data_IF_573940203258
#
_entry.id   IF_573940203258
#
_cell.length_a   1.000
_cell.length_b   1.000
_cell.length_c   1.000
_cell.angle_alpha   90.00
_cell.angle_beta   90.00
_cell.angle_gamma   90.00
#
_symmetry.space_group_name_H-M   'P 1'
#
loop_
_entity.id
_entity.type
_entity.pdbx_description
1 polymer ?
#
# COMPACT_ATOMS: atom_id res chain seq x y z
N UNK A 1 -2.83 -20.55 -10.51
CA UNK A 1 -1.99 -19.05 -10.48
C UNK A 1 -1.29 -19.31 -9.17
N UNK A 2 0.16 -18.87 -8.81
CA UNK A 2 0.69 -18.61 -8.10
C UNK A 2 1.44 -17.52 -7.24
N UNK A 3 1.37 -16.84 -6.45
CA UNK A 3 1.74 -15.57 -6.05
C UNK A 3 2.66 -15.48 -4.76
N UNK A 4 3.63 -14.60 -5.03
CA UNK A 4 4.46 -14.51 -4.06
C UNK A 4 4.45 -12.78 -4.05
N UNK A 5 3.99 -11.97 -2.94
CA UNK A 5 3.80 -10.79 -2.62
C UNK A 5 4.11 -10.64 -1.52
N UNK A 6 5.51 -9.91 -1.01
CA UNK A 6 5.54 -9.24 -0.12
C UNK A 6 4.15 -8.81 0.69
N UNK A 7 3.85 -9.28 1.49
CA UNK A 7 2.73 -9.31 2.97
C UNK A 7 3.24 -7.68 3.63
N UNK A 8 2.78 -7.15 3.82
CA UNK A 8 2.64 -5.80 4.61
C UNK A 8 2.49 -5.84 6.06
N UNK A 9 3.85 -6.23 6.54
CA UNK A 9 3.73 -6.50 8.31
C UNK A 9 3.60 -5.06 8.59
N UNK A 10 3.08 -4.96 10.24
CA UNK A 10 3.59 -3.92 10.78
C UNK A 10 4.57 -4.47 11.64
N UNK A 11 5.98 -3.86 11.55
CA UNK A 11 6.53 -4.46 12.78
C UNK A 11 6.76 -5.36 13.56
N UNK A 12 7.17 -6.74 14.15
CA UNK A 12 7.30 -6.75 14.92
C UNK A 12 5.98 -8.09 15.05
N UNK A 13 4.78 -7.91 14.01
CA UNK A 13 3.86 -9.07 14.34
C UNK A 13 3.52 -9.90 12.78
N UNK A 14 4.16 -11.40 13.55
CA UNK A 14 4.55 -12.62 12.59
C UNK A 14 3.62 -13.22 12.06
N UNK A 15 2.19 -12.62 11.76
CA UNK A 15 0.89 -13.11 10.73
C UNK A 15 1.71 -13.93 9.31
N UNK A 16 2.21 -14.71 9.33
CA UNK A 16 2.29 -15.77 8.37
C UNK A 16 1.41 -16.14 7.57
N UNK A 17 0.56 -15.23 6.47
CA UNK A 17 -0.52 -15.82 5.66
C UNK A 17 -1.16 -14.17 5.45
N UNK A 18 -2.34 -14.64 4.67
CA UNK A 18 -3.35 -13.36 4.17
C UNK A 18 -4.02 -13.46 5.44
N UNK A 19 -4.48 -12.21 5.55
CA UNK A 19 -5.96 -12.15 6.52
C UNK A 19 -7.20 -12.40 6.49
N UNK A 20 -8.45 -13.11 7.16
CA UNK A 20 -9.32 -13.15 6.83
C UNK A 20 -10.30 -12.65 5.89
N UNK A 21 -10.26 -11.22 5.97
CA UNK A 21 -11.09 -10.75 4.84
C UNK A 21 -10.27 -10.24 3.67
N UNK A 22 -8.99 -10.78 3.46
CA UNK A 22 -8.74 -11.05 2.28
C UNK A 22 -8.97 -11.77 1.36
N UNK A 23 -8.75 -13.11 2.25
CA UNK A 23 -9.17 -14.28 1.90
C UNK A 23 -10.90 -14.30 1.20
N UNK A 24 -11.70 -14.09 2.61
CA UNK A 24 -12.95 -13.60 1.59
C UNK A 24 -12.95 -13.24 0.37
N UNK A 25 -12.67 -11.90 0.49
CA UNK A 25 -12.77 -10.90 -0.59
C UNK A 25 -12.23 -11.69 -1.83
N UNK A 26 -11.08 -12.80 -1.65
CA UNK A 26 -10.64 -13.62 -3.17
C UNK A 26 -11.55 -14.62 -3.18
N UNK A 27 -12.55 -15.60 -2.41
CA UNK A 27 -12.95 -16.34 -2.40
C UNK A 27 -14.61 -16.19 -3.23
N UNK A 28 -15.19 -14.66 -3.12
CA UNK A 28 -15.83 -13.93 -3.40
C UNK A 28 -15.34 -13.38 -4.62
N UNK A 29 -14.59 -13.90 -5.60
CA UNK A 29 -14.12 -13.23 -7.08
C UNK A 29 -14.53 -14.99 -7.86
N UNK A 30 -15.42 -14.35 -8.41
CA UNK A 30 -15.85 -15.73 -9.62
C UNK A 30 -15.86 -16.92 -9.11
N UNK A 31 -16.57 -17.35 -8.05
CA UNK A 31 -16.39 -18.88 -7.00
C UNK A 31 -16.41 -19.75 -8.10
N UNK A 32 -17.05 -19.80 -8.50
CA UNK A 32 -17.48 -21.11 -9.61
C UNK A 32 -16.07 -21.34 -10.58
N UNK A 33 -15.42 -20.29 -10.60
CA UNK A 33 -14.11 -20.48 -11.81
C UNK A 33 -12.81 -20.52 -10.92
N UNK A 34 -12.88 -19.91 -9.79
CA UNK A 34 -11.62 -19.55 -8.64
C UNK A 34 -11.80 -20.51 -7.61
N UNK A 35 -10.49 -21.08 -7.06
CA UNK A 35 -10.74 -21.53 -5.86
C UNK A 35 -9.36 -21.70 -5.47
N UNK A 36 -9.19 -21.58 -4.28
CA UNK A 36 -7.29 -21.25 -2.85
C UNK A 36 -7.31 -22.59 -2.97
N UNK A 37 -6.36 -23.02 -3.27
CA UNK A 37 -5.17 -24.20 -2.91
C UNK A 37 -4.95 -24.14 -1.93
N UNK A 38 -4.90 -25.03 -0.51
CA UNK A 38 -4.21 -25.61 0.50
C UNK A 38 -3.72 -26.67 0.48
N UNK A 39 -2.20 -27.11 1.00
CA UNK A 39 -1.33 -26.10 1.31
C UNK A 39 -1.27 -24.86 0.17
N UNK A 40 -0.68 -23.92 0.16
CA UNK A 40 0.03 -23.40 -1.00
C UNK A 40 1.59 -23.89 -1.38
N UNK A 41 1.61 -23.75 -2.71
CA UNK A 41 2.40 -23.81 -3.25
C UNK A 41 3.92 -24.22 -3.07
N UNK A 42 4.93 -24.60 -2.71
CA UNK A 42 6.31 -24.00 -2.09
C UNK A 42 6.72 -23.15 -2.69
N UNK A 43 6.98 -22.52 -1.71
CA UNK A 43 8.01 -20.75 -2.00
C UNK A 43 6.44 -19.29 -2.28
N UNK A 44 5.25 -20.17 -2.41
CA UNK A 44 4.32 -19.04 -2.31
C UNK A 44 3.54 -18.87 -1.02
N UNK A 45 3.23 -17.45 -1.16
CA UNK A 45 1.75 -17.38 -0.12
C UNK A 45 0.62 -17.75 -0.22
N UNK A 46 0.15 -17.85 -1.74
CA UNK A 46 -1.11 -17.92 -2.42
C UNK A 46 -1.01 -19.01 -3.58
N UNK A 47 -1.84 -20.03 -3.52
CA UNK A 47 -1.73 -20.83 -4.70
C UNK A 47 -3.31 -20.79 -4.86
N UNK A 48 -3.91 -20.67 -6.43
CA UNK A 48 -5.54 -20.16 -6.79
C UNK A 48 -5.23 -21.41 -7.97
N UNK A 49 -6.40 -22.16 -8.01
CA UNK A 49 -6.80 -22.92 -9.42
C UNK A 49 -8.07 -22.15 -9.98
N UNK A 50 -7.68 -21.69 -11.12
CA UNK A 50 -8.63 -21.38 -12.08
C UNK A 50 -9.23 -22.63 -13.49
N UNK A 51 -10.53 -22.74 -13.01
CA UNK A 51 -11.38 -23.41 -14.30
C UNK A 51 -11.54 -22.56 -14.94
N UNK A 52 -11.31 -22.57 -16.12
CA UNK A 52 -11.27 -21.71 -17.45
C UNK A 52 -12.54 -21.85 -18.32
N UNK A 53 -13.38 -23.13 -17.84
CA UNK A 53 -14.15 -23.77 -18.56
C UNK A 53 -15.26 -23.01 -18.13
N UNK A 54 -15.24 -22.83 -16.62
CA UNK A 54 -16.34 -22.22 -15.67
C UNK A 54 -16.72 -20.45 -15.11
N UNK A 55 -15.34 -19.89 -16.51
CA UNK A 55 -15.38 -18.65 -16.53
C UNK A 55 -16.68 -18.19 -17.88
N UNK A 56 -18.10 -17.23 -16.82
CA UNK A 56 -18.69 -16.87 -17.70
C UNK A 56 -18.14 -16.49 -19.18
N UNK A 57 -19.31 -16.35 -20.66
CA UNK A 57 -19.45 -15.91 -21.33
C UNK A 57 -19.64 -13.69 -21.73
N UNK A 58 -19.49 -13.73 -22.29
CA UNK A 58 -19.89 -12.42 -22.86
C UNK A 58 -19.34 -11.32 -21.39
N UNK A 59 -20.36 -10.36 -21.74
CA UNK A 59 -19.96 -9.14 -20.71
C UNK A 59 -19.93 -9.70 -18.80
N UNK A 60 -19.93 -10.27 -18.40
CA UNK A 60 -20.06 -11.32 -17.26
C UNK A 60 -18.44 -12.11 -17.43
N UNK A 61 -18.16 -12.86 -18.18
CA UNK A 61 -16.47 -13.07 -18.39
C UNK A 61 -15.82 -12.08 -18.37
N UNK A 62 -15.83 -11.01 -19.04
CA UNK A 62 -15.08 -10.02 -19.16
C UNK A 62 -14.60 -9.38 -17.79
N UNK A 63 -15.76 -9.23 -16.90
CA UNK A 63 -16.04 -8.32 -15.72
C UNK A 63 -15.02 -9.59 -14.87
N UNK A 64 -15.74 -10.84 -14.86
CA UNK A 64 -14.76 -11.91 -14.19
C UNK A 64 -13.39 -11.76 -13.96
N UNK A 65 -12.69 -12.11 -15.78
CA UNK A 65 -11.37 -11.52 -15.74
C UNK A 65 -10.68 -10.54 -15.41
N UNK A 66 -11.20 -9.65 -15.37
CA UNK A 66 -10.83 -8.19 -14.95
C UNK A 66 -10.58 -8.26 -13.51
N UNK A 67 -11.58 -9.00 -12.34
CA UNK A 67 -11.87 -9.07 -11.25
C UNK A 67 -10.58 -10.20 -10.72
N UNK A 68 -10.07 -11.19 -11.91
CA UNK A 68 -9.28 -12.04 -11.61
C UNK A 68 -7.81 -11.68 -11.63
N UNK A 69 -7.61 -10.43 -12.97
CA UNK A 69 -6.20 -10.00 -13.12
C UNK A 69 -6.27 -9.15 -12.00
N UNK A 70 -6.88 -8.29 -11.67
CA UNK A 70 -6.73 -7.50 -9.94
C UNK A 70 -6.34 -8.13 -8.96
N UNK A 71 -6.33 -9.46 -8.50
CA UNK A 71 -5.86 -10.29 -7.54
C UNK A 71 -4.85 -9.64 -6.51
N UNK A 72 -4.01 -8.96 -7.34
CA UNK A 72 -3.05 -8.49 -6.72
C UNK A 72 -3.13 -7.29 -5.71
N UNK A 73 -3.72 -6.72 -6.80
CA UNK A 73 -4.39 -5.28 -5.90
C UNK A 73 -5.34 -5.38 -4.91
N UNK A 74 -6.47 -6.62 -5.12
CA UNK A 74 -7.05 -6.64 -3.83
C UNK A 74 -6.53 -7.26 -2.55
N UNK A 75 -5.49 -8.35 -2.98
CA UNK A 75 -4.42 -8.41 -2.00
C UNK A 75 -3.72 -7.53 -1.27
N UNK A 76 -3.09 -6.13 -1.69
CA UNK A 76 -2.80 -5.48 -1.44
C UNK A 76 -3.44 -4.56 -0.41
N UNK A 77 -4.86 -4.08 -0.86
CA UNK A 77 -5.45 -3.09 -0.98
C UNK A 77 -6.30 -3.77 0.42
N UNK A 78 -7.07 -5.12 0.42
CA UNK A 78 -7.31 -5.07 1.64
C UNK A 78 -6.28 -5.55 2.69
N UNK A 79 -4.96 -5.85 2.91
CA UNK A 79 -4.50 -5.95 3.80
C UNK A 79 -4.24 -4.61 4.32
N UNK A 80 -4.08 -3.41 3.72
CA UNK A 80 -3.62 -2.04 4.16
C UNK A 80 -5.12 -1.66 4.70
N UNK A 81 -6.50 -1.74 4.12
CA UNK A 81 -7.33 -2.06 4.91
C UNK A 81 -7.60 -2.10 6.31
N UNK A 82 -6.58 -3.32 6.48
CA UNK A 82 -7.25 -4.06 7.82
C UNK A 82 -6.14 -3.55 8.81
N UNK A 83 -4.70 -3.02 8.42
CA UNK A 83 -4.45 -2.12 9.03
C UNK A 83 -4.50 -0.84 9.44
N UNK A 84 -5.20 -0.05 8.14
CA UNK A 84 -5.90 1.25 8.91
C UNK A 84 -6.83 1.22 9.78
N UNK A 85 -7.84 -0.22 9.50
CA UNK A 85 -8.60 -0.19 10.74
C UNK A 85 -8.31 -1.06 11.95
N UNK A 86 -7.82 -1.26 12.08
CA UNK A 86 -7.16 -1.72 13.47
C UNK A 86 -5.81 -0.82 13.94
N UNK A 87 -6.06 0.51 13.32
CA UNK A 87 -5.05 1.55 14.17
C UNK A 87 -5.74 2.31 14.60
N UNK A 88 -6.15 2.18 15.67
CA UNK A 88 -6.78 2.95 17.13
C UNK A 88 -5.76 3.83 17.39
N UNK A 89 -6.69 5.25 17.70
CA UNK A 89 -5.93 6.19 18.50
C UNK A 89 -5.14 6.12 19.83
N UNK A 90 -5.55 4.81 20.16
CA UNK A 90 -5.58 4.56 21.78
C UNK A 90 -4.00 4.26 22.13
N UNK A 91 -3.30 3.98 21.13
CA UNK A 91 -1.90 4.09 21.26
C UNK A 91 -1.22 5.06 21.41
N UNK A 92 -1.92 6.75 21.44
CA UNK A 92 -1.24 7.47 21.91
C UNK A 92 -1.24 7.96 23.26
N UNK A 93 -1.30 7.01 23.93
CA UNK A 93 -0.93 8.23 25.69
C UNK A 93 0.34 8.13 26.03
N UNK A 94 1.15 7.98 24.65
CA UNK A 94 2.73 8.35 24.99
C UNK A 94 2.89 9.63 23.77
N UNK A 95 2.23 9.78 23.06
CA UNK A 95 2.36 11.41 21.61
C UNK A 95 2.28 10.67 20.98
N UNK A 96 2.89 11.03 19.92
CA UNK A 96 2.53 10.98 18.12
C UNK A 96 2.52 9.51 17.80
N UNK A 97 1.27 8.89 17.06
CA UNK A 97 1.06 7.58 16.75
C UNK A 97 1.94 6.85 16.07
N UNK A 98 2.65 5.73 16.52
CA UNK A 98 4.12 5.06 15.88
C UNK A 98 3.02 4.81 14.20
N UNK A 99 4.05 5.57 13.46
CA UNK A 99 3.70 4.96 11.93
C UNK A 99 3.83 3.92 11.37
N UNK A 100 2.95 3.41 10.89
CA UNK A 100 2.95 1.71 10.29
C UNK A 100 4.03 2.28 9.17
N UNK A 101 5.14 0.92 8.82
CA UNK A 101 5.84 0.79 8.22
C UNK A 101 4.92 -0.45 7.32
N UNK A 102 4.93 0.18 5.88
CA UNK A 102 4.70 -0.70 4.81
C UNK A 102 6.20 -1.01 4.02
N UNK A 103 6.09 -2.26 3.88
CA UNK A 103 7.36 -2.73 2.70
C UNK A 103 7.16 -3.78 1.80
N UNK A 104 7.03 -2.67 0.73
CA UNK A 104 6.86 -3.77 -0.77
C UNK A 104 8.23 -3.99 -1.46
N UNK A 105 9.03 -3.36 -1.33
CA UNK A 105 10.66 -3.66 -1.59
C UNK A 105 11.05 -3.09 -0.92
N UNK A 106 12.28 -4.47 -0.27
CA UNK A 106 13.24 -4.37 1.24
C UNK A 106 13.62 -2.63 1.47
N UNK A 107 14.27 -1.92 0.19
CA UNK A 107 14.76 -0.34 0.24
C UNK A 107 13.66 0.46 -0.59
N UNK A 108 12.23 0.18 0.10
CA UNK A 108 11.04 1.38 -0.19
C UNK A 108 10.24 1.15 0.36
N UNK A 109 10.14 1.59 2.03
CA UNK A 109 9.46 1.66 2.66
C UNK A 109 8.35 2.73 2.57
N UNK A 110 6.96 2.61 2.90
CA UNK A 110 6.04 2.98 2.92
C UNK A 110 5.33 3.73 4.23
N UNK A 111 4.98 4.41 4.46
CA UNK A 111 4.73 5.31 5.80
C UNK A 111 3.39 5.38 5.98
N UNK A 112 2.54 5.07 6.72
CA UNK A 112 1.02 5.56 6.67
C UNK A 112 1.22 5.96 8.70
N UNK A 113 0.91 7.44 8.80
CA UNK A 113 1.08 8.16 10.03
C UNK A 113 -0.43 8.58 10.07
N UNK A 114 -1.38 7.92 11.17
CA UNK A 114 -2.13 8.34 11.38
C UNK A 114 -2.36 9.73 12.80
N UNK A 115 -3.05 10.77 12.08
CA UNK A 115 -3.10 11.86 13.34
C UNK A 115 -4.88 11.94 13.81
N UNK A 116 -5.16 13.33 14.58
CA UNK A 116 -6.76 12.76 14.66
C UNK A 116 -7.56 13.37 14.15
N UNK A 117 -6.97 14.03 12.61
CA UNK A 117 -7.94 14.64 11.88
C UNK A 117 -7.77 14.52 10.61
N UNK A 118 -6.52 14.17 10.35
CA UNK A 118 -5.92 13.04 8.81
C UNK A 118 -5.16 11.91 8.80
N UNK A 119 -4.73 11.34 7.72
CA UNK A 119 -4.02 10.62 8.02
C UNK A 119 -2.52 11.00 6.40
N UNK A 120 -2.23 10.59 6.68
CA UNK A 120 -0.52 10.98 5.86
C UNK A 120 0.32 9.86 5.85
N UNK A 121 0.48 9.75 4.29
CA UNK A 121 1.04 8.69 3.54
C UNK A 121 2.63 8.82 3.16
N UNK A 122 3.70 8.93 3.93
CA UNK A 122 4.61 9.51 3.27
C UNK A 122 5.47 8.34 3.12
N UNK A 123 6.16 8.60 1.70
CA UNK A 123 6.91 7.90 0.56
C UNK A 123 8.80 8.93 0.33
N UNK A 124 9.80 7.89 1.18
CA UNK A 124 10.84 8.24 1.31
C UNK A 124 11.86 8.34 -0.02
N UNK A 125 11.78 8.66 -0.97
CA UNK A 125 11.86 8.51 -2.21
C UNK A 125 13.47 8.21 -2.62
N UNK A 126 13.75 7.01 -3.20
CA UNK A 126 15.01 6.50 -3.62
C UNK A 126 15.49 6.10 -4.46
N UNK A 127 16.37 7.00 -5.46
CA UNK A 127 16.58 6.80 -7.19
C UNK A 127 18.18 6.06 -7.14
N UNK A 128 18.23 5.51 -7.94
CA UNK A 128 19.72 4.79 -8.11
C UNK A 128 20.83 5.41 -8.84
N UNK A 129 19.98 6.30 -9.74
CA UNK A 129 20.80 7.65 -10.94
C UNK A 129 20.23 9.04 -10.58
N UNK A 130 21.60 9.53 -10.12
CA UNK A 130 21.81 11.02 -9.82
C UNK A 130 20.83 11.68 -10.76
N UNK A 131 20.57 11.51 -12.21
CA UNK A 131 20.06 12.11 -13.16
C UNK A 131 18.54 11.94 -12.66
N UNK A 132 17.98 11.13 -12.30
CA UNK A 132 16.77 10.39 -11.53
C UNK A 132 16.15 11.46 -10.35
N UNK A 133 17.56 11.81 -9.82
CA UNK A 133 16.97 12.62 -8.67
C UNK A 133 16.75 14.03 -9.14
N UNK A 134 17.25 14.60 -10.16
CA UNK A 134 17.08 15.81 -10.05
C UNK A 134 16.03 15.92 -11.19
N UNK A 135 15.68 15.46 -11.76
CA UNK A 135 13.98 14.92 -12.58
C UNK A 135 12.90 14.50 -11.95
N UNK A 136 13.04 13.86 -10.78
CA UNK A 136 11.82 13.62 -9.84
C UNK A 136 12.24 14.63 -8.65
N UNK A 137 12.82 15.63 -8.59
CA UNK A 137 12.53 16.43 -7.42
C UNK A 137 11.90 17.42 -8.36
N UNK A 138 12.44 17.63 -9.91
CA UNK A 138 11.36 18.94 -10.07
C UNK A 138 10.12 18.45 -10.49
N UNK A 139 9.65 17.29 -10.66
CA UNK A 139 8.50 16.58 -11.08
C UNK A 139 7.43 16.83 -9.85
N UNK A 140 8.46 16.11 -8.51
CA UNK A 140 7.49 16.79 -7.18
C UNK A 140 7.26 18.03 -6.68
N UNK A 141 8.26 19.48 -6.96
CA UNK A 141 8.14 20.33 -6.87
C UNK A 141 7.20 21.41 -7.56
N UNK A 142 6.53 20.51 -9.00
CA UNK A 142 5.65 21.33 -9.54
C UNK A 142 4.62 20.41 -9.26
N UNK A 143 4.40 19.17 -9.20
CA UNK A 143 3.28 18.25 -8.33
C UNK A 143 2.63 18.93 -6.91
N UNK A 144 2.96 19.44 -6.26
CA UNK A 144 3.14 19.85 -4.67
C UNK A 144 2.45 21.54 -5.31
N UNK A 145 2.94 22.39 -6.48
CA UNK A 145 3.00 23.57 -6.96
C UNK A 145 0.74 23.55 -7.58
N UNK A 146 0.95 22.38 -8.27
CA UNK A 146 -0.45 22.10 -8.92
C UNK A 146 -0.76 21.93 -7.83
N UNK A 147 -1.00 20.37 -6.78
CA UNK A 147 -1.81 20.21 -5.85
C UNK A 147 -2.40 21.41 -4.76
N UNK A 148 -1.38 22.52 -5.04
CA UNK A 148 -1.41 23.96 -4.02
C UNK A 148 -3.01 24.59 -4.80
N UNK A 149 -3.07 24.62 -5.88
CA UNK A 149 -4.27 25.37 -6.52
C UNK A 149 -5.57 25.20 -6.53
N UNK A 150 -6.60 26.26 -6.61
CA UNK A 150 -7.88 25.92 -6.11
C UNK A 150 -8.25 24.97 -7.16
N UNK A 151 -8.34 24.86 -8.49
CA UNK A 151 -8.65 23.99 -9.22
C UNK A 151 -8.61 22.63 -8.79
N UNK A 152 -7.52 22.46 -7.93
CA UNK A 152 -7.20 20.81 -7.55
C UNK A 152 -7.60 20.69 -5.74
N UNK A 153 -8.54 21.74 -5.45
CA UNK A 153 -8.31 21.54 -3.83
C UNK A 153 -9.30 20.77 -3.42
N UNK A 154 -10.11 19.68 -4.20
CA UNK A 154 -10.55 18.37 -3.77
C UNK A 154 -9.68 17.29 -3.83
N UNK A 155 -8.53 17.45 -4.43
CA UNK A 155 -7.50 15.97 -4.01
C UNK A 155 -6.74 16.33 -3.06
N UNK A 156 -6.16 15.05 -2.72
CA UNK A 156 -5.32 15.11 -1.36
C UNK A 156 -4.24 15.77 -1.70
N UNK A 157 -4.13 16.61 -0.43
CA UNK A 157 -2.75 17.37 -0.33
C UNK A 157 -1.25 17.10 -0.66
N UNK A 158 -0.57 17.06 -1.41
CA UNK A 158 1.06 16.88 -1.53
C UNK A 158 1.65 17.67 -1.45
N UNK A 159 2.31 17.17 -0.50
CA UNK A 159 4.22 17.65 -0.46
C UNK A 159 5.34 17.13 -0.34
N UNK A 160 6.53 18.04 -0.59
CA UNK A 160 8.05 17.14 -0.66
C UNK A 160 8.62 17.97 0.16
N UNK A 161 9.82 17.46 0.79
CA UNK A 161 10.64 18.00 1.99
C UNK A 161 12.41 16.86 1.73
N UNK A 162 13.03 17.58 1.73
CA UNK A 162 14.47 16.84 1.76
C UNK A 162 15.02 16.47 3.09
N UNK A 163 13.82 16.53 4.09
CA UNK A 163 14.27 16.22 5.32
C UNK A 163 12.95 14.76 5.81
N UNK A 164 13.48 14.20 6.67
CA UNK A 164 12.13 13.29 7.19
C UNK A 164 11.22 14.06 7.87
N UNK A 165 10.01 14.08 7.78
CA UNK A 165 9.10 14.76 8.20
C UNK A 165 8.49 14.63 9.58
N UNK A 166 8.19 15.25 10.46
CA UNK A 166 7.60 14.86 12.13
C UNK A 166 6.90 14.15 12.60
N UNK A 167 6.00 13.31 11.73
CA UNK A 167 5.56 12.01 11.87
C UNK A 167 6.59 10.42 11.78
N UNK A 168 7.40 10.50 11.25
CA UNK A 168 8.66 9.91 11.03
C UNK A 168 9.79 9.70 12.34
N UNK A 169 9.57 10.65 13.35
CA UNK A 169 10.76 10.62 14.33
C UNK A 169 10.84 9.22 14.85
N UNK A 170 11.67 8.65 15.02
CA UNK A 170 12.33 7.82 15.83
C UNK A 170 12.22 6.48 15.02
N UNK A 171 12.04 6.37 13.93
CA UNK A 171 11.78 5.69 13.48
C UNK A 171 13.55 5.47 12.46
N UNK A 172 13.94 4.36 11.98
CA UNK A 172 15.36 3.42 11.75
C UNK A 172 15.55 4.56 10.63
N UNK A 173 16.84 4.74 11.03
CA UNK A 173 17.89 5.91 9.90
C UNK A 173 18.12 4.93 8.83
N UNK A 174 17.84 4.13 8.54
CA UNK A 174 17.92 3.28 6.97
C UNK A 174 16.77 3.69 6.24
N UNK A 175 15.50 3.37 7.14
CA UNK A 175 14.44 3.73 6.02
C UNK A 175 14.21 5.79 6.10
N UNK A 176 14.79 6.01 6.58
CA UNK A 176 14.65 7.58 6.21
C UNK A 176 15.89 7.99 5.32
N UNK A 177 17.00 7.08 5.31
CA UNK A 177 18.20 7.56 4.62
C UNK A 177 17.53 7.38 2.80
N UNK A 178 17.36 8.76 2.33
CA UNK A 178 16.81 9.33 0.85
C UNK A 178 17.86 9.85 0.47
N UNK A 179 17.77 9.88 -1.10
CA UNK A 179 18.25 10.92 -1.81
C UNK A 179 17.06 11.62 -3.00
N UNK A 180 16.16 11.40 -2.70
CA UNK A 180 14.78 11.41 -3.59
C UNK A 180 13.87 12.95 -2.78
N UNK A 181 14.41 12.93 -1.35
CA UNK A 181 13.58 13.56 0.11
C UNK A 181 12.36 12.50 0.04
N UNK A 182 11.55 13.23 0.51
CA UNK A 182 9.92 12.59 1.28
C UNK A 182 8.74 13.10 0.53
N UNK A 183 8.19 12.47 0.00
CA UNK A 183 6.51 12.82 -0.32
C UNK A 183 5.60 12.43 -0.10
N UNK A 184 4.94 12.96 0.85
CA UNK A 184 4.04 13.18 1.53
C UNK A 184 2.03 13.34 1.13
N UNK A 185 1.20 12.32 1.14
CA UNK A 185 -0.27 12.61 0.88
C UNK A 185 -0.57 12.69 2.11
N UNK A 186 -1.63 13.80 2.09
CA UNK A 186 -2.52 13.68 3.25
C UNK A 186 -4.11 13.47 3.29
N UNK A 187 -4.08 12.17 3.66
CA UNK A 187 -6.05 11.62 2.54
C UNK A 187 -7.10 12.25 3.86
N UNK A 188 -7.65 12.71 3.54
CA UNK A 188 -9.09 13.34 4.63
C UNK A 188 -9.34 12.17 4.82
N UNK A 189 -10.02 12.52 6.37
CA UNK A 189 -10.56 11.05 7.26
C UNK A 189 -11.53 10.45 6.15
N UNK A 190 -11.80 9.78 6.10
CA UNK A 190 -13.59 8.89 5.53
C UNK A 190 -14.54 8.99 6.87
#
# INVERSE_FOLDING_TARGET
LSISTPIPSRGTLGSKGLCPYTIQKLQDICPAALKIVEPAREGYELTLRLNIAQIPQGKDGTKAIKEIAAIESVILSSQLKEMLRNFSPEDASQGACKPIKFTYHPREPIFVARQPLKMSVVFPMRFKEASDVIIATSFFQELMDVGSSEEWAKTPPCSWSPIPPAELRGEAIEDLSTNGGFVTFDLASI
#
